data_IF_493784726949
#
_entry.id   IF_493784726949
#
_cell.length_a   1.000
_cell.length_b   1.000
_cell.length_c   1.000
_cell.angle_alpha   90.00
_cell.angle_beta   90.00
_cell.angle_gamma   90.00
#
_symmetry.space_group_name_H-M   'P 1'
#
loop_
_entity.id
_entity.type
_entity.pdbx_description
1 polymer ?
#
# COMPACT_ATOMS: atom_id res chain seq x y z
N UNK A 1 4.30 12.94 -22.30
CA UNK A 1 3.92 11.48 -21.92
C UNK A 1 4.73 11.47 -20.78
N UNK A 2 4.10 11.61 -19.38
CA UNK A 2 4.80 11.22 -18.17
C UNK A 2 5.06 9.25 -18.43
N UNK A 3 6.12 9.09 -18.27
CA UNK A 3 6.55 7.62 -18.59
C UNK A 3 6.84 7.02 -16.80
N UNK A 4 6.18 7.68 -15.65
CA UNK A 4 6.20 7.67 -14.90
C UNK A 4 5.10 6.90 -14.57
N UNK A 5 4.67 5.91 -13.63
CA UNK A 5 3.90 5.27 -12.86
C UNK A 5 3.61 5.26 -11.27
N UNK A 6 2.54 5.91 -11.01
CA UNK A 6 1.82 6.41 -9.60
C UNK A 6 1.48 5.26 -8.87
N UNK A 7 1.69 3.78 -8.06
CA UNK A 7 0.96 3.09 -7.47
C UNK A 7 0.80 3.51 -5.62
N UNK A 8 -0.69 4.02 -5.20
CA UNK A 8 -0.90 4.07 -4.59
C UNK A 8 -1.46 3.64 -3.04
N UNK A 9 -1.03 3.06 -2.21
CA UNK A 9 -0.68 2.10 -1.26
C UNK A 9 0.21 0.71 -0.98
N UNK A 10 1.37 0.86 -0.58
CA UNK A 10 2.41 -0.29 0.03
C UNK A 10 2.23 -1.50 0.52
N UNK A 11 0.59 -1.97 0.53
CA UNK A 11 -0.05 -3.09 0.89
C UNK A 11 0.85 -4.43 0.13
N UNK A 12 0.51 -5.68 -0.14
CA UNK A 12 0.81 -6.30 -0.85
C UNK A 12 0.80 -6.32 -2.27
N UNK A 13 -0.70 -5.88 -2.90
CA UNK A 13 -0.27 -5.82 -4.26
C UNK A 13 -0.12 -4.63 -4.67
N UNK A 14 0.32 -3.32 -3.90
CA UNK A 14 1.13 -2.32 -4.02
C UNK A 14 2.95 -2.78 -4.36
N UNK A 15 3.03 -3.15 -3.28
CA UNK A 15 4.49 -4.02 -3.37
C UNK A 15 4.76 -4.54 -4.44
N UNK A 16 4.13 -5.73 -5.60
CA UNK A 16 3.53 -6.42 -5.89
C UNK A 16 3.88 -6.07 -7.67
N UNK A 17 2.49 -4.74 -6.98
CA UNK A 17 2.56 -3.97 -8.53
C UNK A 17 4.27 -2.99 -8.61
N UNK A 18 4.51 -2.18 -7.59
CA UNK A 18 5.88 -1.85 -7.80
C UNK A 18 6.46 -2.14 -8.37
N UNK A 19 7.49 -3.75 -7.70
CA UNK A 19 8.46 -4.46 -8.06
C UNK A 19 8.30 -4.79 -8.96
N UNK A 20 7.23 -5.27 -10.50
CA UNK A 20 7.19 -5.71 -11.60
C UNK A 20 7.28 -4.33 -11.95
N UNK A 21 6.53 -3.58 -12.01
CA UNK A 21 7.07 -2.14 -12.60
C UNK A 21 8.34 -1.77 -12.94
N UNK A 22 9.00 -1.95 -11.47
CA UNK A 22 10.78 -1.42 -11.33
C UNK A 22 11.30 -2.88 -11.83
N UNK A 23 11.28 -3.91 -12.28
CA UNK A 23 11.63 -4.90 -12.78
C UNK A 23 11.86 -4.54 -14.49
N UNK A 24 10.53 -4.14 -14.66
CA UNK A 24 10.36 -3.59 -16.10
C UNK A 24 11.10 -2.53 -16.91
N UNK A 25 11.96 -1.50 -15.82
CA UNK A 25 12.38 -0.54 -15.95
C UNK A 25 11.82 0.61 -15.80
N UNK A 26 10.27 0.49 -15.25
CA UNK A 26 9.64 1.70 -15.33
C UNK A 26 9.65 2.08 -14.34
N UNK A 27 10.32 3.80 -14.38
CA UNK A 27 9.70 4.41 -13.01
C UNK A 27 8.45 5.00 -12.57
N UNK A 28 8.84 4.40 -11.26
CA UNK A 28 7.40 4.24 -10.41
C UNK A 28 7.99 5.21 -9.19
N UNK A 29 7.07 5.40 -8.48
CA UNK A 29 6.59 6.30 -7.20
C UNK A 29 5.40 5.31 -6.67
N UNK A 30 5.81 4.64 -5.76
CA UNK A 30 4.95 4.22 -4.49
C UNK A 30 5.05 5.21 -3.00
N UNK A 31 3.91 5.85 -3.46
CA UNK A 31 3.24 6.44 -2.13
C UNK A 31 2.59 4.99 -0.75
N UNK A 32 3.13 5.67 0.36
CA UNK A 32 2.05 4.50 1.51
C UNK A 32 1.86 5.71 2.43
N UNK A 33 0.98 5.57 2.99
CA UNK A 33 0.33 6.79 4.47
C UNK A 33 0.99 6.24 5.70
N UNK A 34 1.54 4.80 5.72
CA UNK A 34 2.30 4.43 7.17
C UNK A 34 3.41 5.03 7.10
N UNK A 35 4.26 4.30 8.03
CA UNK A 35 5.52 4.74 8.23
C UNK A 35 6.11 3.24 7.88
N UNK A 36 5.45 1.96 7.65
CA UNK A 36 6.13 1.31 7.32
C UNK A 36 5.11 0.14 5.39
N UNK A 37 5.77 -0.45 4.93
CA UNK A 37 5.64 -1.25 3.76
C UNK A 37 5.04 -2.50 4.51
N UNK A 38 4.05 -2.96 3.58
CA UNK A 38 3.68 -4.35 4.08
C UNK A 38 1.97 -4.53 4.57
N UNK A 39 1.07 -3.17 4.76
CA UNK A 39 -0.02 -3.34 4.52
C UNK A 39 -0.71 -3.85 5.84
N UNK A 40 -1.69 -3.83 6.16
CA UNK A 40 -2.64 -4.53 6.98
C UNK A 40 -1.97 -5.87 7.52
N UNK A 41 -1.42 -6.96 6.94
CA UNK A 41 -0.75 -8.38 7.73
C UNK A 41 0.68 -7.67 8.53
N UNK A 42 1.51 -6.68 8.15
CA UNK A 42 2.23 -6.88 8.83
C UNK A 42 1.78 -5.10 10.06
N UNK A 43 1.25 -4.64 9.57
CA UNK A 43 0.88 -3.30 10.60
C UNK A 43 -0.15 -3.98 11.56
N UNK A 44 -0.57 -5.15 11.81
CA UNK A 44 -1.77 -5.70 12.45
C UNK A 44 -0.95 -6.86 13.08
N UNK A 45 -0.28 -7.29 13.05
CA UNK A 45 0.78 -8.24 13.28
C UNK A 45 0.33 -10.14 13.21
N UNK A 46 -0.16 -10.34 11.51
CA UNK A 46 -0.77 -11.08 11.60
C UNK A 46 -0.20 -12.45 11.90
N UNK A 47 -0.50 -13.52 12.92
CA UNK A 47 0.45 -14.59 12.67
C UNK A 47 0.46 -15.17 11.91
N UNK A 48 0.11 -15.35 10.92
CA UNK A 48 0.39 -16.36 10.37
C UNK A 48 -0.56 -16.79 8.37
N UNK A 49 0.08 -16.80 7.44
CA UNK A 49 -0.53 -16.37 6.46
C UNK A 49 -0.71 -17.84 5.91
N UNK A 50 -1.72 -18.17 5.47
CA UNK A 50 -2.43 -19.47 5.04
C UNK A 50 -2.31 -19.23 3.50
N UNK A 51 -1.64 -20.20 2.54
CA UNK A 51 -2.32 -21.51 3.08
C UNK A 51 -0.53 -22.74 3.58
N UNK A 52 0.45 -21.18 3.51
CA UNK A 52 1.80 -21.89 3.69
C UNK A 52 2.31 -21.82 5.04
N UNK A 53 1.30 -21.15 6.08
CA UNK A 53 1.80 -20.94 7.19
C UNK A 53 2.91 -20.67 7.88
N UNK A 54 3.19 -19.16 7.20
CA UNK A 54 4.29 -18.22 7.38
C UNK A 54 4.11 -16.98 7.52
N UNK A 55 5.22 -16.27 8.32
CA UNK A 55 4.21 -15.07 8.82
C UNK A 55 4.72 -14.25 7.47
N UNK A 56 4.54 -13.33 8.24
CA UNK A 56 3.96 -11.71 6.65
C UNK A 56 5.05 -11.37 7.01
N UNK A 57 5.83 -10.98 7.88
CA UNK A 57 7.30 -10.85 7.74
C UNK A 57 8.36 -11.63 6.84
N UNK A 58 8.14 -12.95 6.39
CA UNK A 58 8.84 -13.82 5.88
C UNK A 58 8.43 -13.85 4.16
N UNK A 59 7.16 -13.76 3.94
CA UNK A 59 6.51 -14.19 2.55
C UNK A 59 6.93 -12.11 1.93
N UNK A 60 6.48 -11.22 3.15
CA UNK A 60 6.76 -9.75 2.44
C UNK A 60 8.05 -8.81 2.32
N UNK A 61 8.18 -9.22 3.20
CA UNK A 61 10.22 -8.98 3.28
C UNK A 61 11.03 -8.79 2.35
N UNK A 62 11.39 -10.14 1.54
CA UNK A 62 12.23 -10.29 0.51
C UNK A 62 11.67 -9.18 -0.55
N UNK A 63 10.31 -9.37 -0.83
CA UNK A 63 9.29 -8.53 -1.52
C UNK A 63 9.52 -6.50 -1.57
N UNK A 64 9.19 -6.27 -0.45
CA UNK A 64 9.64 -5.03 0.03
C UNK A 64 11.39 -5.05 -0.13
N UNK A 65 12.13 -5.51 0.28
CA UNK A 65 13.25 -5.40 -0.02
C UNK A 65 13.88 -5.08 -1.63
N UNK A 66 13.60 -6.05 -2.36
CA UNK A 66 13.49 -6.03 -3.77
C UNK A 66 12.99 -4.20 -4.51
N UNK A 67 11.68 -4.45 -3.95
CA UNK A 67 11.25 -2.62 -4.03
C UNK A 67 12.02 -1.88 -3.48
N UNK A 68 12.56 -1.59 -2.59
CA UNK A 68 13.97 -0.73 -1.82
C UNK A 68 14.85 -0.39 -2.25
N UNK A 69 15.20 -1.58 -2.47
CA UNK A 69 16.59 -1.18 -3.53
C UNK A 69 16.94 -1.49 -5.04
N UNK A 70 15.66 -1.27 -5.68
CA UNK A 70 15.47 -1.11 -6.87
C UNK A 70 15.68 0.36 -7.27
N UNK A 71 16.67 0.70 -8.24
CA UNK A 71 16.75 2.30 -8.68
C UNK A 71 15.50 2.99 -9.26
N UNK A 72 14.77 2.22 -9.87
CA UNK A 72 13.38 2.14 -10.44
C UNK A 72 12.20 2.15 -9.77
N UNK A 73 12.34 2.37 -8.43
CA UNK A 73 10.96 2.42 -7.67
C UNK A 73 11.73 3.95 -6.39
N UNK A 74 10.65 4.87 -6.13
CA UNK A 74 10.75 5.82 -5.53
C UNK A 74 9.46 5.62 -4.55
N UNK A 75 9.91 4.84 -3.23
CA UNK A 75 9.35 5.01 -2.33
C UNK A 75 9.31 5.92 -1.34
N UNK A 76 7.88 6.43 -1.00
CA UNK A 76 7.50 7.73 -0.07
C UNK A 76 6.56 7.25 0.98
N UNK A 77 6.93 7.44 1.87
CA UNK A 77 6.11 6.31 3.54
C UNK A 77 5.68 7.89 4.02
N UNK A 78 5.02 7.61 5.29
CA UNK A 78 3.88 8.61 5.57
C UNK A 78 3.50 9.94 5.11
N UNK A 79 2.97 9.31 3.55
CA UNK A 79 2.80 10.32 2.35
C UNK A 79 0.98 9.76 1.74
N UNK A 80 0.28 10.71 1.78
CA UNK A 80 -0.78 10.12 1.53
C UNK A 80 -0.85 11.06 0.19
N UNK A 81 -1.99 10.79 -0.93
CA UNK A 81 -2.49 11.47 -2.06
C UNK A 81 -3.51 12.52 -1.51
N UNK A 82 -3.17 13.53 -1.97
CA UNK A 82 -4.50 14.88 -1.73
C UNK A 82 -5.32 14.81 -2.71
N UNK A 83 -5.15 15.51 -4.05
CA UNK A 83 -5.77 15.68 -5.30
C UNK A 83 -4.75 14.86 -6.26
N UNK A 84 -5.36 14.81 -7.51
CA UNK A 84 -5.19 14.13 -8.55
C UNK A 84 -5.94 14.59 -9.70
N UNK A 85 -5.41 15.70 -10.26
CA UNK A 85 -5.54 16.17 -11.89
C UNK A 85 -4.96 15.60 -12.92
N UNK A 86 -5.49 16.00 -13.92
CA UNK A 86 -4.95 15.75 -15.58
C UNK A 86 -5.83 14.66 -16.09
N UNK A 87 -5.46 14.51 -17.37
CA UNK A 87 -5.75 13.42 -18.34
C UNK A 87 -4.99 12.15 -18.20
N UNK A 88 -5.63 11.10 -18.86
CA UNK A 88 -4.74 9.54 -19.36
C UNK A 88 -3.07 10.15 -19.92
N UNK A 89 -2.43 9.46 -19.06
CA UNK A 89 -1.02 10.34 -19.50
C UNK A 89 -0.47 11.02 -19.16
N UNK A 90 -0.69 11.87 -18.24
CA UNK A 90 -0.19 13.52 -17.88
C UNK A 90 -1.22 13.85 -16.44
N UNK A 91 -0.73 12.96 -15.83
CA UNK A 91 -1.80 13.12 -14.21
C UNK A 91 -0.22 13.96 -13.50
N UNK A 92 -0.91 14.96 -12.58
CA UNK A 92 -0.23 15.69 -11.50
C UNK A 92 -1.31 15.60 -10.46
N UNK A 93 -0.46 15.02 -9.42
CA UNK A 93 -0.82 14.21 -8.31
C UNK A 93 -0.11 15.02 -6.84
N UNK A 94 -0.96 15.89 -6.15
CA UNK A 94 -0.51 16.26 -4.71
C UNK A 94 -0.70 16.09 -3.71
N UNK A 95 0.38 15.30 -3.20
CA UNK A 95 0.84 14.69 -1.86
C UNK A 95 1.00 15.36 -0.62
N UNK A 96 0.72 14.67 0.75
CA UNK A 96 0.43 15.91 1.72
C UNK A 96 1.66 16.37 2.13
N UNK A 97 2.79 15.57 1.66
CA UNK A 97 4.11 16.23 2.03
C UNK A 97 4.13 17.72 1.20
N UNK A 98 3.26 18.12 0.61
CA UNK A 98 3.19 19.64 -0.03
C UNK A 98 4.32 19.20 -1.82
N UNK A 99 3.97 18.03 -1.94
CA UNK A 99 5.24 17.64 -3.34
C UNK A 99 4.15 17.56 -4.37
N UNK A 100 4.28 17.81 -5.41
CA UNK A 100 3.67 17.43 -6.95
C UNK A 100 4.08 16.42 -7.72
N UNK A 101 3.56 15.37 -7.80
CA UNK A 101 4.41 13.94 -8.69
C UNK A 101 3.70 14.42 -10.00
N UNK A 102 4.27 14.07 -11.14
CA UNK A 102 3.65 13.80 -12.58
C UNK A 102 3.45 12.12 -12.58
N UNK A 103 2.70 11.71 -13.07
CA UNK A 103 2.52 10.30 -13.71
C UNK A 103 1.69 10.32 -15.09
N UNK A 104 1.94 9.27 -15.62
CA UNK A 104 1.44 8.96 -16.82
C UNK A 104 0.39 7.94 -16.72
N UNK A 105 0.32 7.04 -15.79
CA UNK A 105 -0.62 6.18 -15.26
C UNK A 105 -0.92 6.01 -13.59
N UNK A 106 -1.77 5.47 -12.95
CA UNK A 106 -2.34 5.88 -11.51
C UNK A 106 -2.67 4.00 -11.45
N UNK A 107 -2.05 3.25 -10.44
CA UNK A 107 -2.60 2.02 -9.75
C UNK A 107 -3.04 1.84 -8.55
N UNK A 108 -4.38 1.94 -7.89
CA UNK A 108 -4.76 2.13 -6.84
C UNK A 108 -4.48 0.54 -6.48
N UNK A 109 -4.24 0.53 -5.12
CA UNK A 109 -3.89 -0.41 -4.07
C UNK A 109 -3.86 -0.48 -2.60
N UNK A 110 -5.00 0.62 -2.16
CA UNK A 110 -4.70 1.31 -0.88
C UNK A 110 -5.62 -0.05 0.47
N UNK A 111 -5.52 -1.34 -0.28
CA UNK A 111 -6.32 -2.01 0.80
C UNK A 111 -7.91 -1.77 1.22
N UNK A 112 -7.95 -2.47 2.36
CA UNK A 112 -8.96 -2.39 2.63
C UNK A 112 -9.19 -2.20 4.35
N UNK A 113 -10.20 -1.90 4.82
CA UNK A 113 -10.52 -1.40 5.94
C UNK A 113 -11.42 -2.98 6.83
N UNK A 114 -11.17 -3.19 8.34
CA UNK A 114 -11.75 -4.08 9.28
C UNK A 114 -12.91 -3.67 9.64
N UNK A 115 -14.02 -4.91 9.26
CA UNK A 115 -15.70 -4.18 9.76
C UNK A 115 -15.51 -4.03 11.21
N UNK A 116 -16.36 -2.74 11.92
CA UNK A 116 -16.61 -2.89 12.97
C UNK A 116 -17.30 -3.33 13.15
N UNK A 117 -17.26 -4.43 14.17
CA UNK A 117 -18.52 -5.27 14.66
C UNK A 117 -19.26 -4.66 15.44
N UNK A 118 -19.34 -3.57 16.53
CA UNK A 118 -20.29 -2.43 16.90
C UNK A 118 -21.74 -2.30 16.36
N UNK A 119 -21.51 -2.73 14.39
CA UNK A 119 -22.65 -2.55 13.78
C UNK A 119 -23.83 -3.62 14.09
N UNK A 120 -23.28 -4.69 14.80
CA UNK A 120 -23.73 -6.07 14.92
C UNK A 120 -24.13 -6.09 16.27
N UNK A 121 -24.81 -5.45 17.50
CA UNK A 121 -25.36 -5.26 18.52
C UNK A 121 -25.20 -6.87 19.02
N UNK A 122 -25.79 -7.15 18.10
CA UNK A 122 -26.86 -8.82 18.59
C UNK A 122 -25.07 -9.71 19.50
N UNK A 123 -24.12 -9.53 18.65
CA UNK A 123 -22.65 -9.83 18.66
C UNK A 123 -22.26 -9.77 19.95
N UNK A 124 -22.45 -8.84 20.42
CA UNK A 124 -21.85 -7.83 22.09
C UNK A 124 -20.79 -7.89 22.13
N UNK A 125 -19.77 -7.16 20.56
CA UNK A 125 -18.90 -6.67 20.71
C UNK A 125 -18.60 -5.34 21.15
N UNK A 126 -17.28 -5.10 22.37
CA UNK A 126 -17.48 -4.11 23.20
C UNK A 126 -18.45 -3.97 24.37
N UNK A 127 -19.66 -5.05 24.44
CA UNK A 127 -20.42 -4.78 25.56
C UNK A 127 -19.42 -6.29 27.18
N UNK A 128 -19.42 -7.11 26.28
CA UNK A 128 -18.16 -8.44 26.53
C UNK A 128 -16.81 -7.98 26.58
N UNK A 129 -16.03 -8.30 28.02
CA UNK A 129 -14.83 -7.94 27.48
C UNK A 129 -14.12 -9.14 26.39
N UNK A 130 -14.75 -9.88 26.38
CA UNK A 130 -14.21 -11.76 25.81
C UNK A 130 -14.79 -11.83 24.50
N UNK A 131 -15.52 -10.98 23.69
CA UNK A 131 -15.59 -10.61 22.31
C UNK A 131 -14.52 -9.67 21.71
N UNK A 132 -13.75 -10.49 20.68
CA UNK A 132 -12.66 -10.01 20.02
C UNK A 132 -12.45 -10.14 18.63
N UNK A 133 -12.03 -9.71 18.05
CA UNK A 133 -11.57 -9.35 16.37
C UNK A 133 -10.41 -9.96 16.06
#
# INVERSE_FOLDING_TARGET
>A
MSKNVLVIGGGPAGVSAAKTLGKLGISTILVEKEQKLGGRPVLEDYHTLIPRKLKPSQVLGPVVDEVTKNSNVKVKLGTEVEACEGTPGNYKVKLSNGETVEAGAIVVATGFQHFNPRRKGELGYGLFPDVIT
#
